data_IF_894725998253
#
_entry.id   IF_894725998253
#
_cell.length_a   1.000
_cell.length_b   1.000
_cell.length_c   1.000
_cell.angle_alpha   90.00
_cell.angle_beta   90.00
_cell.angle_gamma   90.00
#
_symmetry.space_group_name_H-M   'P 1'
#
loop_
_entity.id
_entity.type
_entity.pdbx_description
1 polymer ?
#
# COMPACT_ATOMS: atom_id res chain seq x y z
N UNK A 1 13.13 7.11 -25.79
CA UNK A 1 13.89 7.48 -24.08
C UNK A 1 13.36 5.92 -23.67
N UNK A 2 14.51 6.52 -22.57
CA UNK A 2 14.10 5.48 -21.23
C UNK A 2 13.61 5.57 -20.54
N UNK A 3 12.33 5.43 -19.43
CA UNK A 3 11.64 5.44 -18.44
C UNK A 3 11.85 4.50 -17.45
N UNK A 4 12.44 5.14 -16.36
CA UNK A 4 12.74 4.16 -15.05
C UNK A 4 11.42 4.44 -14.16
N UNK A 5 10.67 3.21 -14.22
CA UNK A 5 9.62 3.22 -12.98
C UNK A 5 9.50 2.08 -11.61
N UNK A 6 9.15 2.65 -10.78
CA UNK A 6 9.29 2.35 -9.37
C UNK A 6 8.19 1.70 -8.86
N UNK A 7 8.02 0.65 -8.53
CA UNK A 7 6.57 0.04 -8.22
C UNK A 7 7.35 -0.41 -6.43
N UNK A 8 6.79 0.04 -5.47
CA UNK A 8 7.63 -0.03 -4.31
C UNK A 8 6.50 -1.03 -3.02
N UNK A 9 6.94 -1.76 -2.31
CA UNK A 9 6.34 -2.21 -1.45
C UNK A 9 6.44 -1.31 -0.75
N UNK A 10 5.86 -1.34 0.83
CA UNK A 10 6.03 -0.57 2.30
C UNK A 10 6.41 -0.96 3.36
N UNK A 11 5.51 -1.94 3.62
CA UNK A 11 5.61 -2.54 4.74
C UNK A 11 6.79 -3.71 4.48
N UNK A 12 7.91 -3.04 5.79
CA UNK A 12 9.20 -3.96 6.02
C UNK A 12 10.09 -3.72 4.67
N UNK A 13 9.78 -2.92 3.53
CA UNK A 13 10.56 -2.45 2.87
C UNK A 13 10.72 -0.65 3.32
N UNK A 14 9.87 0.19 2.36
CA UNK A 14 10.06 1.59 3.01
C UNK A 14 9.74 1.77 4.55
N UNK A 15 8.41 1.08 5.34
CA UNK A 15 8.62 0.95 6.65
C UNK A 15 9.08 -0.29 7.78
N UNK A 16 10.40 -0.10 6.80
CA UNK A 16 11.47 -0.87 7.51
C UNK A 16 11.65 -0.51 9.04
N UNK A 17 12.99 -1.53 9.23
CA UNK A 17 13.02 -1.19 10.86
C UNK A 17 13.77 0.09 11.15
N UNK A 18 14.62 1.35 10.38
CA UNK A 18 14.55 1.97 10.65
C UNK A 18 13.66 3.09 11.16
N UNK A 19 12.75 2.78 10.17
CA UNK A 19 11.46 3.97 9.93
C UNK A 19 10.75 3.45 11.17
N UNK A 20 10.43 2.15 11.50
CA UNK A 20 9.36 1.87 12.88
C UNK A 20 10.04 1.85 14.34
N UNK A 21 11.33 1.55 14.28
CA UNK A 21 11.79 1.89 15.63
C UNK A 21 12.37 3.70 15.60
N UNK A 22 12.32 4.06 14.88
CA UNK A 22 12.41 5.70 14.85
C UNK A 22 10.97 6.06 16.23
N UNK A 23 11.23 6.97 17.27
CA UNK A 23 10.05 7.40 17.37
C UNK A 23 8.98 8.34 16.84
N UNK A 24 7.75 7.96 16.72
CA UNK A 24 6.59 8.92 16.38
C UNK A 24 7.34 9.99 15.81
N UNK A 25 7.77 11.29 16.81
CA UNK A 25 7.77 12.58 16.88
C UNK A 25 8.90 13.05 15.95
N UNK A 26 9.88 11.85 15.74
CA UNK A 26 11.20 12.35 14.74
C UNK A 26 11.14 11.13 13.74
N UNK A 27 9.98 10.24 13.29
CA UNK A 27 9.85 9.60 12.07
C UNK A 27 9.41 9.97 11.03
N UNK A 28 10.68 9.44 10.25
CA UNK A 28 10.27 9.98 8.48
C UNK A 28 11.02 9.08 7.36
N UNK A 29 9.58 9.17 6.62
CA UNK A 29 10.09 7.76 5.73
C UNK A 29 11.32 8.00 4.77
N UNK A 30 11.32 9.50 4.57
CA UNK A 30 12.53 10.40 3.69
C UNK A 30 13.89 9.94 3.79
N UNK A 31 14.11 10.29 5.55
CA UNK A 31 15.25 9.64 6.12
C UNK A 31 15.39 8.58 6.46
N UNK A 32 14.82 7.84 7.28
CA UNK A 32 14.95 6.19 6.98
C UNK A 32 15.78 5.60 5.54
N UNK A 33 15.20 6.19 4.66
CA UNK A 33 15.30 5.66 3.16
C UNK A 33 16.24 6.21 2.46
N UNK A 34 16.95 7.09 2.54
CA UNK A 34 17.73 8.23 2.51
C UNK A 34 18.76 7.29 1.28
N UNK A 35 19.26 6.44 1.38
CA UNK A 35 20.26 5.59 0.50
C UNK A 35 19.87 5.05 -0.29
N UNK A 36 18.58 4.56 -0.50
CA UNK A 36 17.46 4.10 -1.66
C UNK A 36 17.50 5.48 -2.31
N UNK A 37 16.95 6.11 -1.90
CA UNK A 37 16.09 7.70 -2.66
C UNK A 37 17.72 7.94 -3.34
N UNK A 38 18.58 8.22 -2.54
CA UNK A 38 19.96 8.71 -3.16
C UNK A 38 20.68 8.20 -4.37
N UNK A 39 20.93 6.23 -4.13
CA UNK A 39 21.45 5.43 -5.13
C UNK A 39 19.61 5.68 -6.76
N UNK A 40 18.56 6.28 -6.51
CA UNK A 40 17.71 6.50 -7.71
C UNK A 40 17.88 7.41 -8.07
N UNK A 41 18.14 8.55 -7.62
CA UNK A 41 18.68 10.11 -7.90
C UNK A 41 19.67 10.19 -8.68
N UNK A 42 20.60 9.07 -8.72
CA UNK A 42 21.84 9.29 -9.50
C UNK A 42 21.73 9.08 -11.58
N UNK A 43 20.21 7.90 -11.58
CA UNK A 43 20.07 8.08 -12.74
C UNK A 43 19.24 9.56 -13.28
N UNK A 44 19.08 10.25 -14.46
CA UNK A 44 19.09 11.17 -15.14
C UNK A 44 17.78 10.32 -16.17
N UNK A 45 17.19 9.27 -16.20
CA UNK A 45 16.00 9.40 -17.00
C UNK A 45 15.04 9.83 -16.11
N UNK A 46 13.74 10.19 -17.05
CA UNK A 46 12.52 9.84 -16.32
C UNK A 46 11.84 8.99 -15.86
N UNK A 47 11.38 9.54 -14.43
CA UNK A 47 10.44 8.22 -13.43
C UNK A 47 9.41 8.29 -12.91
N UNK A 48 8.70 7.09 -13.10
CA UNK A 48 7.14 7.27 -12.62
C UNK A 48 7.44 6.10 -11.36
N UNK A 49 6.49 7.13 -10.23
CA UNK A 49 6.28 5.88 -9.27
C UNK A 49 5.02 5.47 -8.79
N UNK A 50 5.07 4.17 -8.59
CA UNK A 50 4.04 2.89 -7.78
C UNK A 50 3.91 2.60 -6.57
N UNK A 51 2.79 2.02 -6.33
CA UNK A 51 2.36 1.84 -5.23
C UNK A 51 2.57 -0.17 -5.35
N UNK A 52 3.71 -0.63 -5.27
CA UNK A 52 3.63 -1.79 -5.11
C UNK A 52 3.60 -2.95 -3.97
N UNK A 53 2.78 -2.27 -3.05
CA UNK A 53 2.60 -2.86 -2.14
C UNK A 53 1.07 -3.37 -2.18
N UNK A 54 0.82 -4.47 -1.49
CA UNK A 54 -0.81 -5.52 -1.27
C UNK A 54 -1.78 -4.52 -0.64
N UNK A 55 -1.67 -2.66 -0.17
CA UNK A 55 -2.05 -1.83 0.42
C UNK A 55 -2.53 -0.88 -0.95
N UNK A 56 -3.57 -1.92 -1.45
CA UNK A 56 -4.81 -1.22 -2.68
C UNK A 56 -5.74 -1.31 -2.53
N UNK A 57 -6.06 -0.82 -1.46
CA UNK A 57 -7.45 -0.36 -1.29
C UNK A 57 -7.50 0.68 -0.02
N UNK A 58 -7.84 1.42 0.21
CA UNK A 58 -8.48 2.20 1.68
C UNK A 58 -8.26 1.02 2.83
N UNK A 59 -9.33 0.24 2.42
CA UNK A 59 -9.12 -0.73 3.81
C UNK A 59 -8.01 -1.30 4.16
N UNK A 60 -7.04 -1.89 3.34
CA UNK A 60 -5.71 -2.22 3.03
C UNK A 60 -4.66 -1.49 3.75
N UNK A 61 -4.57 -0.17 3.01
CA UNK A 61 -3.67 0.34 3.73
C UNK A 61 -3.97 1.27 5.06
N UNK A 62 -5.10 1.14 5.24
CA UNK A 62 -6.00 1.41 6.78
C UNK A 62 -5.64 0.71 8.14
N UNK A 63 -5.71 -0.56 7.59
CA UNK A 63 -5.33 -1.55 8.64
C UNK A 63 -3.97 -1.53 8.66
N UNK A 64 -3.13 -1.80 7.47
CA UNK A 64 -1.63 -1.58 7.75
C UNK A 64 -1.22 -0.51 8.13
N UNK A 65 -2.00 0.48 7.91
CA UNK A 65 -1.41 1.91 9.12
C UNK A 65 -1.21 2.27 9.98
N UNK A 66 -2.12 1.62 10.96
CA UNK A 66 -2.16 1.59 12.61
C UNK A 66 -1.33 0.29 12.92
N UNK A 67 -1.02 -0.02 12.19
CA UNK A 67 0.25 -1.49 12.83
C UNK A 67 1.14 -0.27 13.24
N UNK A 68 1.51 -0.50 14.28
CA UNK A 68 2.66 0.10 14.59
C UNK A 68 3.08 1.71 14.04
N UNK A 69 1.91 2.37 14.39
CA UNK A 69 1.60 3.94 13.81
C UNK A 69 2.31 4.00 12.37
N UNK A 70 2.59 3.05 11.50
CA UNK A 70 3.70 3.21 10.65
C UNK A 70 2.99 4.29 9.42
N UNK A 71 1.59 4.44 9.20
CA UNK A 71 1.26 5.26 8.55
C UNK A 71 0.95 4.53 6.94
N UNK A 72 0.02 5.73 6.14
CA UNK A 72 -0.40 5.14 4.78
C UNK A 72 0.62 5.42 3.80
N UNK A 73 0.79 4.64 3.52
CA UNK A 73 1.75 3.93 2.18
C UNK A 73 1.64 4.69 1.10
N UNK A 74 0.00 5.50 0.93
CA UNK A 74 -0.27 6.62 -0.20
C UNK A 74 0.43 8.30 -0.26
N UNK A 75 0.34 8.62 1.30
CA UNK A 75 1.38 9.49 1.91
C UNK A 75 2.84 9.33 1.54
N UNK A 76 3.22 8.10 2.45
CA UNK A 76 4.74 8.14 2.29
C UNK A 76 5.11 7.96 0.73
N UNK A 77 4.49 7.11 0.44
CA UNK A 77 5.32 7.05 -1.46
C UNK A 77 5.10 7.90 -2.23
N UNK A 78 4.31 8.95 -2.20
CA UNK A 78 4.07 10.40 -2.77
C UNK A 78 5.05 11.26 -2.63
N UNK A 79 5.36 11.09 -1.08
CA UNK A 79 6.72 12.25 -0.39
C UNK A 79 7.87 11.78 -0.93
N UNK A 80 7.67 10.17 -1.08
CA UNK A 80 9.22 9.87 -1.89
C UNK A 80 9.34 10.26 -3.27
N UNK A 81 8.06 9.89 -3.99
CA UNK A 81 8.14 9.99 -5.77
C UNK A 81 8.54 11.84 -5.71
N UNK A 82 8.12 12.69 -4.77
CA UNK A 82 8.53 13.98 -5.30
C UNK A 82 9.87 14.00 -4.25
N UNK A 83 10.61 13.76 -3.85
CA UNK A 83 12.05 13.76 -3.09
C UNK A 83 13.18 13.31 -4.26
N UNK A 84 12.53 12.29 -5.10
CA UNK A 84 13.67 11.67 -6.35
C UNK A 84 12.89 12.20 -7.49
N UNK A 85 12.21 13.18 -7.96
CA UNK A 85 11.68 14.12 -8.84
C UNK A 85 10.74 13.14 -9.68
N UNK A 86 10.05 12.41 -9.28
CA UNK A 86 9.29 10.75 -9.95
C UNK A 86 7.83 11.68 -10.01
N UNK A 87 7.32 11.60 -11.31
CA UNK A 87 6.03 11.28 -11.59
C UNK A 87 5.08 10.81 -10.88
N UNK A 88 4.33 10.50 -9.29
CA UNK A 88 3.40 9.70 -8.64
C UNK A 88 2.42 8.93 -9.57
N UNK A 89 1.94 7.61 -9.55
CA UNK A 89 1.22 6.88 -10.44
C UNK A 89 0.24 6.46 -9.12
N UNK A 90 -1.13 6.90 -9.57
CA UNK A 90 -2.25 6.77 -8.36
C UNK A 90 -3.08 5.80 -8.63
N UNK A 91 -2.71 4.85 -9.51
CA UNK A 91 -3.59 3.65 -10.03
C UNK A 91 -3.37 2.90 -8.61
N UNK A 92 -4.39 2.31 -8.68
CA UNK A 92 -4.73 0.96 -7.51
C UNK A 92 -5.43 -0.54 -7.53
N UNK A 93 -4.94 -1.24 -7.74
CA UNK A 93 -6.20 -2.37 -8.54
C UNK A 93 -7.54 -2.74 -7.79
N UNK A 94 -7.70 -1.79 -7.00
CA UNK A 94 -9.50 -1.30 -6.67
C UNK A 94 -10.06 -0.46 -7.94
N UNK A 95 -9.41 0.25 -8.63
CA UNK A 95 -9.62 0.77 -9.64
C UNK A 95 -10.55 -0.17 -10.83
N UNK A 96 -9.34 -1.39 -10.79
CA UNK A 96 -9.71 -2.41 -11.91
C UNK A 96 -10.91 -3.18 -11.63
N UNK A 97 -10.95 -3.87 -10.18
CA UNK A 97 -12.43 -4.74 -9.99
C UNK A 97 -13.44 -3.81 -9.47
N UNK A 98 -13.40 -2.71 -9.50
CA UNK A 98 -14.86 -1.93 -9.64
C UNK A 98 -14.86 -0.98 -10.50
N UNK A 99 -14.42 -1.28 -12.08
CA UNK A 99 -14.44 -0.22 -12.89
C UNK A 99 -14.33 1.01 -12.89
N UNK A 100 -13.44 1.71 -11.99
CA UNK A 100 -13.40 2.62 -11.76
C UNK A 100 -12.23 3.26 -12.40
N UNK A 101 -12.27 4.57 -13.11
CA UNK A 101 -11.12 5.23 -13.37
C UNK A 101 -10.05 5.31 -12.70
N UNK A 102 -8.88 5.19 -13.10
CA UNK A 102 -7.91 5.32 -12.37
C UNK A 102 -7.52 6.48 -11.20
N UNK A 103 -7.12 6.27 -10.43
CA UNK A 103 -6.82 7.30 -9.27
C UNK A 103 -8.00 7.73 -8.24
N UNK A 104 -8.96 7.33 -9.05
CA UNK A 104 -10.44 7.16 -7.97
C UNK A 104 -9.98 6.79 -6.74
N UNK A 105 -10.08 5.26 -6.67
CA UNK A 105 -10.07 4.62 -5.12
C UNK A 105 -8.10 5.63 -4.18
N UNK A 106 -7.41 5.78 -5.01
CA UNK A 106 -6.82 6.61 -4.13
C UNK A 106 -7.06 8.28 -3.56
N UNK A 107 -7.55 8.89 -4.65
CA UNK A 107 -8.15 10.20 -4.23
C UNK A 107 -9.46 10.13 -3.40
N UNK A 108 -10.36 9.60 -3.43
CA UNK A 108 -10.93 8.99 -2.62
C UNK A 108 -10.30 8.41 -1.00
N UNK A 109 -9.67 8.02 -0.95
CA UNK A 109 -8.25 7.46 0.08
C UNK A 109 -8.10 8.52 0.98
N UNK A 110 -7.34 9.60 0.08
CA UNK A 110 -6.63 10.43 0.70
C UNK A 110 -8.12 11.74 1.69
N UNK A 111 -9.01 11.60 1.25
CA UNK A 111 -9.88 12.54 1.95
C UNK A 111 -10.37 12.32 3.52
N UNK A 112 -9.62 11.07 4.00
CA UNK A 112 -9.80 10.10 4.74
C UNK A 112 -8.43 10.44 5.49
N UNK A 113 -7.39 10.57 5.15
CA UNK A 113 -5.83 10.75 5.89
C UNK A 113 -5.62 12.05 6.06
N UNK A 114 -5.37 12.12 7.95
CA UNK A 114 -5.09 13.49 8.31
C UNK A 114 -3.31 14.34 7.30
N UNK A 115 -3.44 14.81 6.95
CA UNK A 115 -2.32 15.44 5.88
C UNK A 115 -1.19 16.16 7.23
N UNK A 116 -1.90 15.91 8.70
CA UNK A 116 -1.06 16.29 9.83
C UNK A 116 0.10 15.16 10.37
N UNK A 117 -1.06 13.76 10.31
CA UNK A 117 -0.10 12.97 11.09
C UNK A 117 -0.17 11.79 10.32
N UNK A 118 -0.64 11.71 8.77
CA UNK A 118 -0.58 10.77 7.72
C UNK A 118 -1.50 9.79 8.35
N UNK A 119 -2.59 9.70 9.35
CA UNK A 119 -3.31 8.64 9.83
C UNK A 119 -4.90 8.62 9.32
N UNK A 120 -5.23 7.50 9.30
CA UNK A 120 -6.74 7.79 8.78
C UNK A 120 -7.50 8.28 10.01
N UNK A 121 -8.60 8.82 9.86
CA UNK A 121 -9.63 9.66 10.64
C UNK A 121 -11.07 8.32 11.06
N UNK A 122 -10.37 7.69 11.89
CA UNK A 122 -11.31 6.73 12.25
C UNK A 122 -12.84 7.23 12.36
N UNK A 123 -13.06 8.22 12.94
CA UNK A 123 -14.81 8.37 13.32
C UNK A 123 -15.38 8.68 11.64
N UNK A 124 -14.41 9.30 10.75
CA UNK A 124 -15.32 9.41 9.54
C UNK A 124 -15.43 7.83 8.39
N UNK A 125 -14.17 6.80 8.78
CA UNK A 125 -13.91 5.93 7.61
C UNK A 125 -14.94 4.87 8.34
N UNK A 126 -15.78 4.63 9.86
CA UNK A 126 -16.19 3.83 10.32
C UNK A 126 -17.44 3.59 10.03
N UNK A 127 -18.12 4.98 9.66
CA UNK A 127 -19.55 5.72 9.37
C UNK A 127 -19.63 5.23 7.82
N UNK A 128 -18.65 4.88 6.87
CA UNK A 128 -18.79 4.65 6.01
C UNK A 128 -17.78 3.34 4.94
N UNK A 129 -17.56 2.24 5.87
CA UNK A 129 -16.72 1.16 5.87
C UNK A 129 -17.12 0.14 4.70
N UNK A 130 -18.72 -0.05 4.51
CA UNK A 130 -19.19 -0.68 3.43
C UNK A 130 -18.93 -0.14 2.04
N UNK A 131 -18.46 0.83 2.19
CA UNK A 131 -18.73 1.66 0.55
C UNK A 131 -17.67 1.82 -0.15
N UNK A 132 -16.54 1.34 0.55
CA UNK A 132 -15.24 1.37 -0.24
C UNK A 132 -14.80 0.27 -0.83
N UNK A 133 -14.26 1.17 -2.20
CA UNK A 133 -14.19 -0.20 -3.30
C UNK A 133 -13.46 -1.16 -2.98
N UNK A 134 -12.76 -2.15 -3.03
CA UNK A 134 -11.65 -3.16 -2.61
C UNK A 134 -11.57 -4.42 -3.96
N UNK A 135 -10.78 -4.84 -3.29
CA UNK A 135 -9.39 -5.44 -4.62
C UNK A 135 -9.80 -7.25 -3.63
N UNK A 136 -9.53 -8.20 -4.84
CA UNK A 136 -8.95 -9.17 -4.81
C UNK A 136 -7.72 -9.87 -4.50
N UNK A 137 -7.21 -9.88 -3.33
CA UNK A 137 -5.69 -9.46 -2.73
C UNK A 137 -5.27 -10.49 -3.21
N UNK A 138 -4.35 -10.64 -3.91
CA UNK A 138 -3.63 -11.31 -4.89
C UNK A 138 -2.17 -11.20 -3.76
N UNK A 139 -1.62 -12.67 -3.16
CA UNK A 139 -0.80 -12.15 -2.36
C UNK A 139 0.62 -12.62 -3.01
N UNK A 140 0.86 -12.77 -3.71
CA UNK A 140 2.14 -13.07 -5.16
C UNK A 140 2.42 -11.54 -5.60
N UNK A 141 1.42 -10.91 -5.63
CA UNK A 141 1.45 -9.27 -6.14
C UNK A 141 1.93 -9.45 -7.69
N UNK A 142 1.73 -10.40 -8.29
CA UNK A 142 1.78 -11.02 -9.73
C UNK A 142 0.69 -9.89 -10.57
N UNK A 143 -0.56 -9.95 -10.45
CA UNK A 143 -1.40 -9.20 -11.38
C UNK A 143 -1.05 -7.95 -10.74
N UNK A 144 -1.00 -7.40 -9.95
CA UNK A 144 0.18 -6.33 -9.60
C UNK A 144 0.75 -5.22 -10.71
N UNK A 145 1.70 -6.08 -10.86
CA UNK A 145 2.65 -5.82 -12.07
C UNK A 145 2.98 -6.41 -12.78
N UNK A 146 1.86 -6.90 -13.25
CA UNK A 146 1.26 -7.06 -14.63
C UNK A 146 0.64 -6.04 -15.55
N UNK A 147 -0.69 -5.63 -14.53
CA UNK A 147 -1.59 -4.51 -14.71
C UNK A 147 -0.44 -3.15 -14.94
N UNK A 148 0.49 -3.20 -14.26
CA UNK A 148 1.55 -1.65 -14.01
C UNK A 148 2.49 -1.53 -15.27
N UNK A 149 2.87 -2.82 -15.50
CA UNK A 149 3.57 -2.73 -16.94
C UNK A 149 2.84 -2.71 -18.34
N UNK A 150 1.77 -3.13 -17.92
CA UNK A 150 0.81 -2.81 -19.21
C UNK A 150 0.07 -1.63 -19.75
N UNK A 151 -0.32 -0.74 -17.99
CA UNK A 151 -0.53 0.33 -18.56
C UNK A 151 0.68 1.46 -18.84
N UNK A 152 2.05 1.50 -18.39
CA UNK A 152 3.18 1.91 -18.82
C UNK A 152 3.39 2.00 -20.03
N UNK A 153 3.40 0.38 -20.55
CA UNK A 153 3.56 0.46 -22.06
C UNK A 153 2.60 0.66 -23.24
N UNK A 154 1.20 0.78 -22.47
CA UNK A 154 0.55 1.75 -23.06
C UNK A 154 0.55 3.08 -23.27
N UNK A 155 1.04 3.93 -22.39
CA UNK A 155 1.10 5.36 -22.05
C UNK A 155 2.50 5.36 -23.22
N UNK A 156 3.28 4.54 -22.98
CA UNK A 156 4.51 5.48 -23.39
C UNK A 156 4.97 4.04 -24.90
N UNK A 157 4.58 3.99 -25.80
CA UNK A 157 4.44 3.00 -26.79
C UNK A 157 5.76 2.41 -27.53
N UNK A 158 6.54 4.29 -27.36
CA UNK A 158 8.08 4.35 -27.96
C UNK A 158 8.93 4.45 -27.16
N UNK A 159 8.80 4.44 -26.20
CA UNK A 159 9.78 3.99 -25.23
C UNK A 159 9.85 3.08 -24.63
N UNK A 160 11.40 2.55 -23.89
CA UNK A 160 11.97 1.80 -23.46
C UNK A 160 11.72 1.86 -21.74
N UNK A 161 11.34 1.07 -21.31
CA UNK A 161 11.21 1.02 -19.99
C UNK A 161 11.62 -0.02 -19.41
N UNK A 162 12.23 0.54 -17.61
CA UNK A 162 13.08 0.14 -17.06
C UNK A 162 12.19 -0.11 -15.41
N UNK A 163 11.58 -0.97 -15.65
CA UNK A 163 10.43 -1.84 -14.46
C UNK A 163 10.73 -2.48 -13.44
N UNK A 164 11.56 -1.57 -12.20
CA UNK A 164 11.49 -2.11 -10.92
C UNK A 164 10.85 -2.03 -10.30
N UNK A 165 10.54 -3.41 -8.97
CA UNK A 165 9.97 -4.28 -8.16
C UNK A 165 10.37 -4.39 -7.07
N UNK A 166 10.37 -3.61 -6.06
CA UNK A 166 10.85 -4.09 -5.38
C UNK A 166 10.41 -3.81 -3.94
N UNK A 167 10.55 -5.18 -3.41
CA UNK A 167 9.67 -5.71 -2.33
C UNK A 167 10.81 -6.38 -1.32
N UNK A 168 10.81 -5.86 0.11
CA UNK A 168 11.55 -6.91 1.48
C UNK A 168 11.69 -8.70 1.28
N UNK A 169 10.43 -9.09 0.47
CA UNK A 169 10.26 -11.04 0.83
C UNK A 169 11.36 -11.41 -0.42
N UNK A 170 12.16 -11.94 -0.43
CA UNK A 170 13.15 -12.55 -0.98
C UNK A 170 12.45 -13.79 -1.47
N UNK A 171 11.60 -14.37 -0.46
CA UNK A 171 10.81 -15.79 -1.28
C UNK A 171 9.54 -15.61 -2.24
N UNK A 172 9.08 -14.37 -2.17
CA UNK A 172 7.92 -13.95 -3.34
C UNK A 172 8.72 -13.35 -4.75
N UNK A 173 10.31 -12.57 -4.25
CA UNK A 173 10.67 -12.63 -5.66
C UNK A 173 11.42 -13.48 -6.16
N UNK A 174 12.07 -14.37 -5.52
CA UNK A 174 12.41 -15.54 -6.34
C UNK A 174 11.05 -16.11 -7.20
N UNK A 175 9.74 -16.26 -6.56
CA UNK A 175 8.58 -16.72 -7.18
C UNK A 175 8.37 -16.28 -8.22
N UNK A 176 8.16 -14.75 -8.29
CA UNK A 176 8.23 -13.73 -9.11
C UNK A 176 9.06 -13.64 -10.57
N UNK A 177 10.49 -13.51 -10.45
CA UNK A 177 11.32 -14.03 -11.17
C UNK A 177 11.28 -15.48 -12.03
N UNK A 178 11.32 -16.66 -11.33
CA UNK A 178 10.91 -18.35 -11.73
C UNK A 178 9.49 -17.69 -12.85
N UNK A 179 8.87 -17.18 -12.57
CA UNK A 179 7.34 -16.90 -13.10
C UNK A 179 7.57 -16.33 -14.60
N UNK A 180 7.88 -15.10 -14.51
CA UNK A 180 8.27 -14.16 -15.45
C UNK A 180 9.35 -14.36 -16.46
N UNK A 181 10.04 -14.84 -16.10
CA UNK A 181 11.29 -16.23 -16.76
C UNK A 181 10.49 -17.24 -17.58
N UNK A 182 9.76 -18.09 -16.95
CA UNK A 182 9.23 -19.33 -17.59
C UNK A 182 7.88 -18.35 -18.82
N UNK A 183 7.77 -17.35 -18.10
CA UNK A 183 6.64 -16.59 -19.39
C UNK A 183 6.82 -15.36 -19.71
N UNK A 184 8.11 -14.58 -20.45
CA UNK A 184 8.26 -13.41 -20.42
C UNK A 184 7.55 -12.61 -21.50
N UNK A 185 6.24 -13.69 -22.22
CA UNK A 185 5.16 -13.08 -23.30
C UNK A 185 4.07 -12.37 -22.13
N UNK A 186 3.81 -12.65 -20.88
CA UNK A 186 3.23 -11.78 -20.24
C UNK A 186 3.85 -10.32 -20.18
N UNK A 187 5.28 -9.88 -20.47
CA UNK A 187 6.05 -8.51 -20.42
C UNK A 187 6.02 -8.06 -21.80
N UNK A 188 5.54 -6.40 -21.69
CA UNK A 188 5.24 -6.29 -23.44
C UNK A 188 6.96 -6.11 -23.74
N UNK A 189 7.38 -5.69 -24.92
CA UNK A 189 8.96 -5.87 -25.84
C UNK A 189 9.37 -5.04 -25.31
N UNK A 190 9.01 -3.63 -25.06
CA UNK A 190 9.60 -2.35 -24.59
C UNK A 190 9.93 -2.31 -22.91
N UNK A 191 9.37 -3.07 -22.44
CA UNK A 191 9.56 -3.35 -20.64
C UNK A 191 10.67 -4.11 -20.48
N UNK A 192 11.59 -3.80 -19.48
CA UNK A 192 12.62 -4.83 -18.73
C UNK A 192 12.00 -5.15 -17.24
N UNK A 193 11.38 -5.80 -16.94
CA UNK A 193 11.52 -6.28 -15.13
C UNK A 193 12.84 -6.30 -14.76
N UNK A 194 13.13 -5.61 -13.47
CA UNK A 194 13.87 -5.97 -12.89
C UNK A 194 13.49 -5.92 -11.21
N UNK A 195 13.64 -7.12 -10.79
CA UNK A 195 12.96 -7.13 -9.34
C UNK A 195 14.53 -7.30 -8.39
N UNK A 196 13.94 -6.01 -7.09
CA UNK A 196 15.11 -6.52 -6.30
C UNK A 196 14.67 -6.20 -4.86
N UNK A 197 15.42 -7.05 -4.08
CA UNK A 197 15.27 -7.06 -2.45
C UNK A 197 15.62 -5.66 -1.86
N UNK A 198 14.98 -4.93 -1.24
CA UNK A 198 15.12 -4.10 0.04
C UNK A 198 14.79 -4.08 1.23
N UNK A 199 15.45 -4.01 2.24
CA UNK A 199 14.69 -3.91 3.84
C UNK A 199 14.88 -3.24 4.48
N UNK A 200 15.34 -1.89 3.64
CA UNK A 200 16.39 -0.92 5.03
C UNK A 200 17.88 -0.85 5.37
N UNK A 201 18.95 0.10 5.53
CA UNK A 201 20.13 -0.22 5.70
C UNK A 201 20.07 -0.61 6.73
N UNK A 202 19.99 -0.75 7.55
CA UNK A 202 19.82 -1.57 8.86
C UNK A 202 18.97 -2.92 9.01
N UNK A 203 19.52 -3.75 9.81
CA UNK A 203 18.67 -5.03 9.70
C UNK A 203 17.93 -4.97 11.28
N UNK A 204 17.05 -5.93 11.58
CA UNK A 204 16.41 -5.91 12.91
C UNK A 204 16.93 -6.16 14.11
N UNK A 205 18.11 -6.24 13.78
CA UNK A 205 19.17 -6.16 15.33
C UNK A 205 19.70 -5.04 15.27
N UNK A 206 19.74 -3.77 14.33
CA UNK A 206 20.73 -2.60 14.61
C UNK A 206 21.72 -2.79 13.54
N UNK A 207 22.14 -3.76 12.81
CA UNK A 207 23.49 -3.46 12.55
C UNK A 207 23.22 -3.33 10.70
N UNK A 208 24.07 -2.40 10.44
CA UNK A 208 24.42 -2.14 8.65
C UNK A 208 23.90 -3.16 7.60
N UNK A 209 23.12 -3.15 7.13
CA UNK A 209 23.14 -3.80 6.21
C UNK A 209 24.15 -4.25 5.22
N UNK A 210 25.24 -4.84 4.75
CA UNK A 210 26.29 -4.65 4.01
C UNK A 210 25.87 -4.24 2.56
N UNK A 211 24.82 -5.28 2.27
CA UNK A 211 23.91 -5.49 0.96
C UNK A 211 23.01 -4.70 0.40
N UNK A 212 22.86 -3.46 0.54
CA UNK A 212 21.50 -2.67 0.33
C UNK A 212 20.54 -3.18 -0.57
N UNK A 213 20.53 -3.73 -1.62
CA UNK A 213 19.83 -4.28 -2.59
C UNK A 213 20.71 -5.86 -3.25
N UNK A 214 19.62 -7.08 -2.88
CA UNK A 214 19.61 -7.96 -3.83
C UNK A 214 18.91 -7.87 -5.52
N UNK A 215 19.78 -7.27 -6.10
CA UNK A 215 19.50 -7.57 -7.51
C UNK A 215 19.27 -8.94 -8.34
N UNK A 216 17.96 -8.67 -9.12
CA UNK A 216 17.75 -10.31 -9.69
C UNK A 216 18.62 -9.79 -11.02
N UNK A 217 18.61 -10.92 -11.77
CA UNK A 217 19.11 -10.73 -13.59
C UNK A 217 17.75 -10.15 -14.04
N UNK A 218 17.88 -9.32 -14.84
CA UNK A 218 16.55 -8.90 -15.79
C UNK A 218 16.23 -9.33 -16.46
N UNK A 219 14.82 -9.50 -16.82
CA UNK A 219 13.18 -10.43 -17.82
C UNK A 219 13.03 -9.26 -18.47
N UNK A 220 13.91 -9.47 -19.82
CA UNK A 220 13.30 -8.46 -21.36
C UNK A 220 11.83 -9.44 -22.02
N UNK A 221 10.71 -8.37 -21.61
CA UNK A 221 9.21 -8.39 -22.08
C UNK A 221 9.90 -9.14 -22.97
N UNK A 222 8.59 -9.70 -24.18
CA UNK A 222 8.66 -10.56 -25.02
C UNK A 222 7.50 -10.28 -26.18
N UNK A 223 6.21 -9.71 -25.63
CA UNK A 223 5.37 -9.34 -26.33
C UNK A 223 4.89 -8.20 -27.36
N UNK A 224 5.19 -8.80 -28.50
CA UNK A 224 5.16 -7.81 -29.28
C UNK A 224 4.30 -6.38 -29.40
N UNK A 225 3.10 -6.47 -28.41
CA UNK A 225 1.82 -5.52 -27.75
C UNK A 225 1.65 -5.67 -26.51
N UNK A 226 1.49 -4.38 -26.26
CA UNK A 226 0.59 -4.51 -24.48
C UNK A 226 -0.46 -5.03 -24.36
N UNK A 227 -1.58 -5.55 -23.70
CA UNK A 227 -2.18 -6.03 -23.44
C UNK A 227 -3.70 -4.81 -23.51
N UNK A 228 -3.98 -4.82 -23.86
CA UNK A 228 -4.98 -2.96 -24.02
C UNK A 228 -6.49 -3.68 -23.26
N UNK A 229 -6.34 -4.61 -22.90
CA UNK A 229 -7.42 -5.31 -22.30
C UNK A 229 -6.90 -5.69 -20.65
N UNK A 230 -6.04 -5.19 -20.77
CA UNK A 230 -4.81 -5.92 -19.36
C UNK A 230 -6.02 -5.91 -17.88
N UNK A 231 -6.86 -4.73 -17.93
CA UNK A 231 -8.02 -4.72 -16.90
C UNK A 231 -8.50 -6.11 -16.61
N UNK A 232 -9.26 -6.43 -17.80
CA UNK A 232 -10.27 -7.46 -18.01
C UNK A 232 -9.33 -8.66 -17.69
N UNK A 233 -7.91 -8.72 -18.16
CA UNK A 233 -7.17 -10.17 -18.25
C UNK A 233 -6.67 -9.65 -16.95
N UNK A 234 -6.13 -9.16 -15.72
CA UNK A 234 -6.31 -8.72 -14.31
C UNK A 234 -7.37 -9.82 -13.55
N UNK A 235 -8.77 -9.37 -14.26
CA UNK A 235 -9.61 -9.90 -13.69
C UNK A 235 -10.20 -11.37 -13.74
N UNK A 236 -9.80 -12.07 -15.06
CA UNK A 236 -9.62 -13.04 -15.45
C UNK A 236 -8.76 -14.11 -14.27
N UNK A 237 -7.50 -13.80 -14.40
CA UNK A 237 -6.62 -13.94 -13.61
C UNK A 237 -6.66 -14.60 -12.22
N UNK A 238 -7.37 -13.05 -11.80
CA UNK A 238 -7.80 -13.24 -10.45
C UNK A 238 -8.98 -14.55 -10.41
N UNK A 239 -9.92 -14.30 -11.47
CA UNK A 239 -11.13 -15.76 -11.64
C UNK A 239 -10.53 -16.95 -11.62
N UNK A 240 -9.69 -17.34 -12.31
CA UNK A 240 -8.65 -18.75 -12.38
C UNK A 240 -8.39 -18.96 -11.29
N UNK A 241 -7.33 -18.35 -10.26
CA UNK A 241 -7.08 -18.19 -8.76
C UNK A 241 -8.29 -18.57 -7.83
N UNK A 242 -9.12 -18.22 -7.99
CA UNK A 242 -10.62 -18.15 -7.35
C UNK A 242 -10.89 -19.27 -7.13
N UNK A 243 -10.97 -20.09 -8.95
CA UNK A 243 -11.73 -21.62 -8.96
C UNK A 243 -10.61 -22.32 -9.01
N UNK A 244 -9.19 -22.25 -8.92
CA UNK A 244 -8.60 -23.45 -7.86
C UNK A 244 -8.11 -23.50 -6.98
N UNK A 245 -8.18 -22.28 -6.34
CA UNK A 245 -8.16 -22.30 -4.63
C UNK A 245 -9.41 -23.54 -4.28
N UNK A 246 -8.96 -24.34 -3.24
CA UNK A 246 -9.82 -25.10 -2.51
C UNK A 246 -10.70 -24.13 -1.04
N UNK A 247 -10.07 -23.70 -0.95
CA UNK A 247 -10.80 -22.63 0.14
C UNK A 247 -10.43 -20.96 0.00
N UNK A 248 -11.35 -20.65 -0.82
CA UNK A 248 -11.58 -18.90 -0.24
C UNK A 248 -12.71 -18.73 0.28
N UNK A 249 -12.59 -17.70 1.00
CA UNK A 249 -13.20 -17.44 2.35
C UNK A 249 -13.93 -15.47 2.14
N UNK A 250 -14.62 -15.68 3.21
CA UNK A 250 -15.08 -13.77 3.13
C UNK A 250 -15.84 -13.97 4.40
N UNK A 251 -15.58 -13.13 5.13
CA UNK A 251 -16.65 -12.98 6.63
C UNK A 251 -17.77 -13.02 6.78
N UNK A 252 -18.04 -12.29 5.59
CA UNK A 252 -19.66 -11.92 4.88
C UNK A 252 -20.61 -13.56 4.19
N UNK A 253 -19.86 -14.42 4.17
CA UNK A 253 -20.25 -15.36 3.29
C UNK A 253 -20.23 -16.79 3.91
N UNK A 254 -21.69 -17.53 4.44
CA UNK A 254 -22.02 -18.59 4.86
C UNK A 254 -20.94 -20.34 4.05
N UNK A 255 -20.71 -19.68 2.64
CA UNK A 255 -19.93 -20.55 2.00
C UNK A 255 -18.45 -20.05 2.01
N UNK A 256 -17.87 -21.22 0.76
CA UNK A 256 -16.27 -20.84 -0.05
C UNK A 256 -17.06 -19.82 -1.59
N UNK A 257 -15.77 -19.14 -1.53
CA UNK A 257 -16.43 -18.25 -2.86
C UNK A 257 -15.51 -19.23 -3.89
N UNK A 258 -16.41 -19.32 -4.74
CA UNK A 258 -15.80 -19.95 -5.61
C UNK A 258 -16.14 -20.14 -7.23
N UNK A 259 -16.43 -18.76 -7.24
CA UNK A 259 -15.89 -17.69 -8.36
C UNK A 259 -16.13 -16.28 -8.45
N UNK A 260 -15.67 -15.79 -9.47
CA UNK A 260 -15.14 -14.07 -9.80
C UNK A 260 -16.91 -13.16 -9.07
N UNK A 261 -17.96 -14.14 -9.53
CA UNK A 261 -19.11 -13.28 -9.39
C UNK A 261 -19.42 -13.74 -7.66
N UNK A 262 -19.53 -14.70 -7.43
CA UNK A 262 -19.34 -14.68 -5.43
C UNK A 262 -18.47 -13.64 -5.20
N UNK A 263 -17.16 -13.83 -5.78
CA UNK A 263 -16.25 -12.66 -4.56
C UNK A 263 -17.04 -10.78 -4.71
N UNK A 264 -17.58 -10.78 -6.15
CA UNK A 264 -18.35 -9.72 -6.41
C UNK A 264 -18.92 -9.06 -5.63
N UNK A 265 -19.98 -10.50 -5.42
CA UNK A 265 -20.96 -10.55 -4.42
C UNK A 265 -20.74 -9.93 -2.98
N UNK A 266 -19.40 -10.03 -2.53
CA UNK A 266 -19.24 -10.01 -1.01
C UNK A 266 -17.95 -8.83 -1.41
N UNK A 267 -18.23 -7.73 -2.29
CA UNK A 267 -17.45 -6.42 -2.71
C UNK A 267 -16.20 -7.12 -2.75
N UNK A 268 -15.44 -8.17 -2.73
CA UNK A 268 -13.71 -8.80 -2.78
C UNK A 268 -13.48 -8.72 -1.52
N UNK A 269 -14.28 -8.89 -0.67
CA UNK A 269 -13.94 -9.04 0.93
C UNK A 269 -13.56 -10.26 1.21
N UNK A 270 -12.56 -10.84 0.48
CA UNK A 270 -12.46 -12.58 0.26
C UNK A 270 -11.14 -12.95 1.19
N UNK A 271 -10.61 -13.79 1.20
CA UNK A 271 -9.38 -14.44 1.73
C UNK A 271 -8.72 -14.32 0.82
N UNK A 272 -7.37 -13.93 0.76
CA UNK A 272 -6.09 -13.69 0.00
C UNK A 272 -5.89 -15.16 -1.40
N UNK A 273 -5.79 -14.57 -2.42
CA UNK A 273 -4.90 -15.81 -3.18
C UNK A 273 -3.92 -15.92 -4.28
N UNK A 274 -3.31 -16.67 -4.21
CA UNK A 274 -2.07 -16.74 -4.98
C UNK A 274 -2.19 -17.12 -6.64
N UNK A 275 -2.11 -16.32 -7.29
CA UNK A 275 -2.19 -16.25 -8.40
C UNK A 275 -0.98 -16.82 -9.30
N UNK A 276 -0.20 -16.56 -8.83
CA UNK A 276 1.12 -17.30 -9.58
C UNK A 276 1.13 -18.49 -9.48
N UNK A 277 0.58 -18.90 -8.58
CA UNK A 277 0.51 -20.47 -8.19
C UNK A 277 -0.79 -21.05 -9.26
N UNK A 278 -1.09 -20.47 -9.49
CA UNK A 278 -2.75 -21.18 -10.45
C UNK A 278 -2.84 -20.89 -11.74
N UNK A 279 -2.53 -19.56 -11.86
CA UNK A 279 -2.62 -19.07 -13.24
C UNK A 279 -1.01 -19.23 -14.37
N UNK A 280 -1.49 -19.68 -15.48
CA UNK A 280 -0.55 -19.94 -16.74
C UNK A 280 -1.23 -19.16 -17.93
N UNK A 281 -0.46 -18.54 -18.60
CA UNK A 281 -0.82 -17.91 -19.63
C UNK A 281 -1.49 -18.81 -20.44
N UNK A 282 -2.91 -18.02 -21.02
CA UNK A 282 -3.58 -18.27 -22.35
C UNK A 282 -4.45 -19.73 -21.13
N UNK A 283 -4.40 -19.34 -19.86
CA UNK A 283 -5.85 -20.46 -19.56
C UNK A 283 -7.22 -19.43 -19.28
N UNK A 284 -8.45 -19.90 -18.99
CA UNK A 284 -9.32 -19.12 -19.27
C UNK A 284 -10.55 -19.47 -17.70
N UNK A 285 -10.77 -18.76 -16.87
CA UNK A 285 -11.74 -18.91 -16.15
C UNK A 285 -12.96 -19.72 -16.42
N UNK A 286 -13.44 -20.68 -15.91
CA UNK A 286 -15.44 -21.09 -16.14
C UNK A 286 -16.13 -20.02 -16.18
N UNK A 287 -16.45 -19.44 -15.24
CA UNK A 287 -16.87 -18.49 -15.12
C UNK A 287 -16.19 -16.60 -15.44
N UNK A 288 -16.06 -16.35 -16.50
CA UNK A 288 -15.19 -15.28 -16.81
C UNK A 288 -15.93 -14.16 -15.91
N UNK A 289 -15.20 -13.02 -15.76
CA UNK A 289 -15.08 -12.04 -14.36
C UNK A 289 -16.38 -10.82 -14.72
N UNK A 290 -16.38 -10.62 -16.46
CA UNK A 290 -17.36 -9.86 -16.65
C UNK A 290 -18.06 -10.94 -18.13
N UNK A 291 -19.00 -10.63 -18.00
CA UNK A 291 -19.88 -11.22 -19.30
C UNK A 291 -20.29 -9.87 -20.20
N UNK A 292 -19.44 -9.60 -20.47
CA UNK A 292 -18.79 -8.51 -22.23
C UNK A 292 -19.10 -9.94 -22.81
N UNK A 293 -20.48 -10.77 -22.56
CA UNK A 293 -21.15 -10.33 -24.35
C UNK A 293 -21.39 -9.07 -25.17
N UNK A 294 -20.41 -8.14 -25.31
CA UNK A 294 -20.46 -7.71 -26.01
C UNK A 294 -20.69 -7.99 -27.48
N UNK A 295 -22.15 -7.79 -27.68
CA UNK A 295 -23.33 -7.98 -28.53
C UNK A 295 -22.52 -7.23 -29.63
N UNK A 296 -21.74 -7.69 -31.09
CA UNK A 296 -20.93 -7.71 -31.69
C UNK A 296 -22.11 -6.97 -33.03
N UNK A 297 -22.97 -5.94 -32.24
CA UNK A 297 -23.68 -5.03 -33.70
C UNK A 297 -22.88 -4.61 -34.84
N UNK A 298 -22.16 -5.76 -35.45
CA UNK A 298 -22.04 -5.16 -36.85
C UNK A 298 -22.11 -3.52 -37.40
N UNK A 299 -21.34 -3.17 -37.51
CA UNK A 299 -21.03 -2.02 -38.46
C UNK A 299 -21.29 -0.90 -37.90
N UNK A 300 -20.46 0.32 -37.44
CA UNK A 300 -20.28 1.30 -38.48
C UNK A 300 -19.16 1.70 -38.01
N UNK A 301 -18.22 2.20 -38.92
CA UNK A 301 -16.91 2.74 -38.88
C UNK A 301 -17.09 4.48 -38.33
N UNK A 302 -16.18 4.33 -36.98
CA UNK A 302 -16.21 5.67 -36.51
C UNK A 302 -15.49 6.85 -37.60
N UNK A 303 -16.07 7.56 -37.83
CA UNK A 303 -15.97 8.53 -38.48
C UNK A 303 -14.46 9.85 -37.60
N UNK A 304 -13.41 9.84 -38.53
CA UNK A 304 -12.12 10.93 -37.84
C UNK A 304 -13.09 12.19 -37.15
N UNK A 305 -13.33 12.46 -36.57
CA UNK A 305 -13.59 13.71 -36.25
C UNK A 305 -12.20 14.32 -35.57
N UNK A 306 -11.29 15.14 -36.33
CA UNK A 306 -10.05 16.04 -36.04
C UNK A 306 -10.99 17.30 -35.46
N UNK A 307 -10.40 17.17 -34.38
CA UNK A 307 -9.97 18.11 -33.20
C UNK A 307 -9.35 18.72 -32.57
N UNK A 308 -8.38 20.13 -33.03
CA UNK A 308 -7.60 20.82 -32.55
C UNK A 308 -7.26 20.82 -31.41
N UNK A 309 -5.62 21.20 -31.37
CA UNK A 309 -4.58 21.84 -30.35
C UNK A 309 -4.87 22.84 -29.42
N UNK A 310 -5.05 22.17 -28.37
CA UNK A 310 -5.34 23.30 -26.86
C UNK A 310 -4.41 23.05 -26.33
N UNK A 311 -3.15 24.09 -26.51
CA UNK A 311 -2.46 25.11 -25.43
C UNK A 311 -2.71 25.83 -24.06
N UNK A 312 -2.61 25.33 -22.89
CA UNK A 312 -2.50 26.16 -22.07
C UNK A 312 -1.26 25.75 -20.69
N UNK A 313 -0.21 26.38 -20.92
CA UNK A 313 -0.08 27.87 -20.18
C UNK A 313 -0.16 27.68 -18.92
N UNK A 314 1.46 27.73 -18.50
CA UNK A 314 1.45 28.13 -16.70
C UNK A 314 0.71 29.41 -16.51
N UNK A 315 0.69 29.56 -15.33
CA UNK A 315 0.66 29.93 -14.10
C UNK A 315 0.54 29.54 -12.94
N UNK A 316 1.54 30.28 -11.76
CA UNK A 316 1.74 31.30 -11.28
C UNK A 316 1.58 31.73 -10.43
N UNK A 317 1.46 31.08 -8.96
CA UNK A 317 1.50 31.60 -7.64
C UNK A 317 2.84 32.32 -6.95
N UNK A 318 2.84 33.89 -6.74
CA UNK A 318 3.66 34.47 -6.21
C UNK A 318 3.36 34.60 -4.60
N UNK A 319 4.74 34.88 -3.60
CA UNK A 319 4.36 34.94 -2.68
C UNK A 319 3.94 36.37 -2.15
N UNK A 320 3.46 36.11 -0.62
CA UNK A 320 3.38 37.66 -0.05
C UNK A 320 3.23 37.17 1.51
N UNK A 321 4.50 38.17 1.82
CA UNK A 321 4.92 38.81 2.77
C UNK A 321 4.06 39.03 3.91
N UNK A 322 3.99 39.12 4.94
CA UNK A 322 3.44 40.02 5.87
C UNK A 322 4.19 39.95 7.28
N UNK A 323 5.13 41.05 7.12
CA UNK A 323 5.56 41.36 9.05
C UNK A 323 4.99 41.90 9.69
N UNK A 324 5.08 41.95 11.23
CA UNK A 324 5.30 42.52 12.27
C UNK A 324 5.83 42.32 12.89
N UNK A 325 6.64 42.24 13.80
CA UNK A 325 7.42 42.80 14.93
C UNK A 325 6.65 43.37 16.29
N UNK A 326 6.26 43.20 17.40
CA UNK A 326 7.91 43.85 18.18
C UNK A 326 7.64 42.84 19.96
N UNK A 327 8.90 42.64 20.43
CA UNK A 327 9.05 43.40 21.80
C UNK A 327 8.43 42.81 23.17
N UNK A 328 9.11 42.19 24.41
CA UNK A 328 10.67 42.35 24.63
C UNK A 328 10.75 41.55 26.10
N UNK A 329 11.88 41.77 26.40
CA UNK A 329 12.92 41.81 27.54
C UNK A 329 12.24 41.33 28.85
N UNK A 330 12.39 40.99 30.18
CA UNK A 330 14.20 40.66 30.77
C UNK A 330 14.25 39.72 32.14
N UNK A 331 15.50 39.01 32.35
CA UNK A 331 15.56 39.00 33.81
C UNK A 331 14.90 37.65 34.62
N UNK A 332 15.47 36.88 35.52
CA UNK A 332 16.85 36.69 35.73
C UNK A 332 16.56 35.40 37.17
N UNK A 333 17.58 35.12 37.28
CA UNK A 333 17.55 33.53 38.29
C UNK A 333 17.54 33.67 39.67
N UNK A 334 17.75 33.01 40.67
CA UNK A 334 18.30 31.19 40.89
C UNK A 334 17.75 30.22 41.57
N UNK A 335 18.55 29.69 41.72
CA UNK A 335 18.54 27.75 41.95
C UNK A 335 17.96 27.17 43.73
N UNK A 336 17.90 26.30 43.83
CA UNK A 336 18.20 25.19 44.96
C UNK A 336 17.78 23.89 44.28
N UNK A 337 18.58 22.94 44.23
CA UNK A 337 19.34 22.33 44.89
C UNK A 337 18.69 20.38 45.84
N UNK A 338 19.68 19.49 45.53
CA UNK A 338 19.57 17.91 45.91
C UNK A 338 18.29 17.20 45.54
N UNK A 339 18.17 16.03 45.28
CA UNK A 339 18.86 14.51 45.97
C UNK A 339 19.32 13.56 44.53
N UNK A 340 20.47 12.94 44.91
CA UNK A 340 20.52 11.80 44.56
C UNK A 340 19.47 10.55 45.16
N UNK A 341 19.25 9.94 43.84
CA UNK A 341 18.86 8.52 44.73
C UNK A 341 18.78 7.37 43.44
N UNK A 342 19.68 6.17 44.04
CA UNK A 342 19.93 5.18 42.74
C UNK A 342 18.47 4.24 42.87
N UNK A 343 18.53 3.77 41.72
CA UNK A 343 17.88 2.27 41.46
C UNK A 343 18.50 1.84 39.90
N UNK A 344 18.95 0.67 40.19
CA UNK A 344 19.03 -0.52 38.97
C UNK A 344 17.93 -0.95 38.56
N UNK A 345 17.66 -0.58 37.14
CA UNK A 345 16.87 -1.35 36.83
C UNK A 345 17.07 -2.81 35.48
N UNK A 346 16.47 -4.07 35.95
CA UNK A 346 17.08 -4.49 34.97
C UNK A 346 16.70 -4.47 33.46
N UNK A 347 16.94 -5.07 32.91
CA UNK A 347 16.85 -4.80 31.01
C UNK A 347 16.34 -6.50 30.73
N UNK A 348 14.28 -6.21 31.09
CA UNK A 348 13.50 -7.34 30.51
C UNK A 348 13.03 -7.24 29.09
N UNK A 349 13.90 -7.99 28.04
CA UNK A 349 13.62 -7.61 26.99
C UNK A 349 12.23 -8.19 26.70
N UNK A 350 11.24 -7.66 25.78
CA UNK A 350 10.32 -7.70 25.67
C UNK A 350 10.16 -9.10 24.33
N UNK A 351 9.98 -10.38 24.40
CA UNK A 351 9.81 -11.42 23.43
C UNK A 351 8.53 -11.05 22.40
N UNK A 352 8.73 -10.51 21.54
CA UNK A 352 8.32 -9.97 20.02
C UNK A 352 8.03 -11.43 19.93
N UNK A 353 6.43 -12.12 19.42
CA UNK A 353 6.03 -12.81 18.98
C UNK A 353 5.98 -13.11 17.52
N UNK A 354 6.36 -14.79 16.75
CA UNK A 354 6.55 -14.16 15.71
C UNK A 354 5.08 -13.96 14.98
N UNK A 355 5.11 -13.12 13.62
CA UNK A 355 3.60 -12.64 12.84
C UNK A 355 3.77 -13.90 11.81
N UNK A 356 2.93 -14.44 11.93
CA UNK A 356 1.93 -15.18 10.99
C UNK A 356 0.68 -15.60 11.89
N UNK A 357 -0.37 -14.73 11.27
CA UNK A 357 -1.90 -14.59 11.71
C UNK A 357 -2.30 -13.48 12.24
N UNK A 358 -1.91 -12.06 11.34
CA UNK A 358 -3.35 -11.35 11.96
C UNK A 358 -4.56 -10.99 10.32
N UNK A 359 -4.67 -12.30 10.50
CA UNK A 359 -5.98 -11.50 8.92
C UNK A 359 -7.42 -12.30 9.58
N UNK A 360 -7.70 -12.43 11.50
CA UNK A 360 -8.64 -12.28 12.00
C UNK A 360 -9.05 -11.20 12.49
N UNK A 361 -10.27 -10.57 11.47
CA UNK A 361 -11.15 -9.69 11.91
C UNK A 361 -12.51 -9.91 12.93
N UNK A 362 -11.96 -10.64 13.60
CA UNK A 362 -12.80 -11.48 14.80
C UNK A 362 -12.74 -10.32 16.51
N UNK A 363 -11.92 -10.09 16.20
CA UNK A 363 -11.71 -8.89 17.65
C UNK A 363 -12.04 -7.81 17.54
N UNK A 364 -12.98 -7.29 16.65
CA UNK A 364 -13.53 -6.02 16.75
C UNK A 364 -15.41 -5.66 17.05
N UNK A 365 -15.92 -6.86 17.01
CA UNK A 365 -16.84 -7.34 17.29
C UNK A 365 -17.58 -7.95 18.35
N UNK A 366 -17.12 -7.66 19.92
CA UNK A 366 -17.91 -8.22 20.38
C UNK A 366 -17.75 -7.26 22.00
N UNK A 367 -19.22 -6.02 21.83
CA UNK A 367 -19.34 -5.46 23.33
C UNK A 367 -20.93 -5.49 22.93
N UNK A 368 -21.33 -6.77 23.53
CA UNK A 368 -22.53 -6.63 24.26
C UNK A 368 -22.55 -7.50 25.21
N UNK A 369 -21.97 -7.45 26.50
CA UNK A 369 -22.75 -8.08 27.63
C UNK A 369 -22.07 -7.21 28.87
N UNK A 370 -22.82 -6.94 29.75
CA UNK A 370 -22.63 -6.40 31.17
C UNK A 370 -23.14 -5.24 31.15
N UNK A 371 -24.75 -5.17 31.58
CA UNK A 371 -25.63 -4.40 32.45
C UNK A 371 -25.61 -5.33 33.52
N UNK A 372 -25.02 -5.03 34.32
CA UNK A 372 -25.59 -5.39 35.72
C UNK A 372 -25.00 -3.93 37.14
N UNK A 373 -26.25 -4.09 37.82
CA UNK A 373 -26.22 -2.51 39.02
C UNK A 373 -25.03 -2.74 39.52
N UNK A 374 -24.32 -1.18 40.37
CA UNK A 374 -23.12 -1.35 41.27
C UNK A 374 -24.44 -1.33 42.25
N UNK A 375 -24.01 -2.07 42.78
CA UNK A 375 -24.93 -2.46 44.33
C UNK A 375 -24.23 -1.51 45.44
N UNK A 376 -24.94 -0.70 46.07
CA UNK A 376 -24.26 0.48 47.08
C UNK A 376 -23.51 -0.45 48.45
N UNK A 377 -22.64 -0.63 48.70
CA UNK A 377 -21.53 -0.54 50.31
C UNK A 377 -21.86 0.28 50.76
N UNK A 378 -22.45 0.48 51.99
CA UNK A 378 -22.61 1.25 53.06
C UNK A 378 -21.26 1.56 53.83
N UNK A 379 -21.06 2.40 54.86
CA UNK A 379 -20.23 2.57 55.58
C UNK A 379 -20.15 2.22 56.83
N UNK A 380 -19.33 1.28 58.01
CA UNK A 380 -19.82 1.16 58.60
C UNK A 380 -19.31 2.44 59.62
N UNK A 381 -20.39 2.85 60.46
CA UNK A 381 -20.23 3.71 61.63
C UNK A 381 -19.65 2.88 62.70
N UNK A 382 -18.59 3.55 63.71
CA UNK A 382 -17.66 3.73 65.11
C UNK A 382 -17.67 4.79 65.70
N UNK A 383 -18.38 5.90 66.37
CA UNK A 383 -18.56 5.79 67.75
C UNK A 383 -17.38 6.51 68.68
N UNK A 384 -17.67 7.55 69.01
CA UNK A 384 -16.62 7.87 70.26
C UNK A 384 -17.14 7.28 71.63
N UNK A 385 -16.54 7.29 72.66
CA UNK A 385 -16.98 7.48 73.89
C UNK A 385 -16.51 9.23 74.44
N UNK A 386 -17.32 9.90 75.07
CA UNK A 386 -17.20 10.72 75.55
C UNK A 386 -17.25 10.27 77.50
N UNK A 387 -16.60 11.32 78.38
CA UNK A 387 -16.53 11.76 79.75
C UNK A 387 -15.69 11.60 80.49
N UNK A 388 -15.12 12.80 80.98
CA UNK A 388 -14.49 12.83 82.33
C UNK A 388 -12.90 13.60 82.49
#
# INVERSE_FOLDING_TARGET
MIIEAYSFDFDGCFANYDYISTPDKNRSIIKSNMDLIQHIKKSKNPKIVFIGSNRQSLLDDRANSTADNRGSCYLGLRDVSRKIGAKFNSFLMADIYNDLKEGTTFDQALTYISKKTGLYNEKKVSKELSNFPNWVHDESKMTLIYAQIHQLAIDHPHDQIQFHFIDDKEVLLNALHEYFNQFPELIPKNVTLNLKTYTGPTDRTGKPVEQLFKAYNPIQGTSEVPDYDFRNSVKNMAAVAIESEPYVSSQNSPTNITNFDEAKKYHFDISAINVLKHYKPGMTPKFPADDTTITTKKGKEPHMVKTTKLSLFQQGYSESKRSSSNNSLQESRPKSDLTQESTEISYDQPKLRPWYQVFDNSLFFNRKALNEPLEKHEMPNNSTPDHS
#
